data_IF_588842365308
#
_entry.id   IF_588842365308
#
_cell.length_a   1.000
_cell.length_b   1.000
_cell.length_c   1.000
_cell.angle_alpha   90.00
_cell.angle_beta   90.00
_cell.angle_gamma   90.00
#
_symmetry.space_group_name_H-M   'P 1'
#
loop_
_entity.id
_entity.type
_entity.pdbx_description
1 polymer ?
#
# COMPACT_ATOMS: atom_id res chain seq x y z
N UNK A 1 0.67 -14.73 22.64
CA UNK A 1 0.67 -15.12 21.26
C UNK A 1 1.40 -14.03 20.60
N UNK A 2 2.10 -13.71 19.73
CA UNK A 2 2.14 -12.51 19.12
C UNK A 2 0.80 -12.44 17.51
N UNK A 3 0.01 -11.67 17.37
CA UNK A 3 -0.90 -11.18 16.99
C UNK A 3 -0.37 -10.75 15.82
N UNK A 4 -0.72 -10.89 14.64
CA UNK A 4 -0.72 -10.20 12.78
C UNK A 4 -1.83 -10.23 11.77
N UNK A 5 -1.86 -9.19 11.45
CA UNK A 5 -3.16 -9.11 10.33
C UNK A 5 -2.20 -9.38 9.20
N UNK A 6 -2.69 -10.55 8.30
CA UNK A 6 -2.45 -10.17 7.09
C UNK A 6 -3.82 -9.82 6.12
N UNK A 7 -3.76 -8.71 5.32
CA UNK A 7 -4.49 -8.28 4.97
C UNK A 7 -4.65 -8.29 3.21
N UNK A 8 -6.17 -8.50 2.70
CA UNK A 8 -6.26 -8.23 1.29
C UNK A 8 -7.22 -7.27 1.21
N UNK A 9 -7.00 -6.09 1.01
CA UNK A 9 -8.43 -4.90 0.00
C UNK A 9 -8.43 -5.32 -1.06
N UNK A 10 -10.05 -5.27 -1.63
CA UNK A 10 -10.20 -5.69 -2.75
C UNK A 10 -11.47 -4.64 -3.25
N UNK A 11 -11.80 -4.43 -4.12
CA UNK A 11 -13.17 -3.65 -4.73
C UNK A 11 -13.48 -4.75 -6.46
N UNK A 12 -13.02 -6.01 -6.47
CA UNK A 12 -13.26 -6.93 -7.81
C UNK A 12 -13.36 -7.74 -7.42
N UNK A 13 -13.72 -8.63 -7.87
CA UNK A 13 -14.33 -10.24 -8.28
C UNK A 13 -12.57 -10.74 -7.95
N UNK A 14 -12.05 -11.86 -6.83
CA UNK A 14 -10.68 -12.33 -6.79
C UNK A 14 -11.21 -13.55 -5.59
N UNK A 15 -11.84 -14.19 -5.87
CA UNK A 15 -11.86 -15.58 -4.96
C UNK A 15 -10.39 -16.59 -5.15
N UNK A 16 -10.00 -16.46 -6.23
CA UNK A 16 -8.49 -17.47 -6.24
C UNK A 16 -7.60 -16.94 -5.15
N UNK A 17 -7.62 -15.50 -4.91
CA UNK A 17 -7.15 -15.02 -3.96
C UNK A 17 -6.66 -15.09 -2.76
N UNK A 18 -8.46 -15.39 -2.46
CA UNK A 18 -9.01 -15.43 -1.05
C UNK A 18 -8.36 -16.67 -0.87
N UNK A 19 -8.79 -17.78 -1.65
CA UNK A 19 -8.19 -18.90 -1.33
C UNK A 19 -6.37 -19.01 -0.88
N UNK A 20 -5.35 -18.42 -2.01
CA UNK A 20 -4.44 -18.40 -1.90
C UNK A 20 -3.64 -17.91 -0.56
N UNK A 21 -4.35 -16.27 -0.01
CA UNK A 21 -4.30 -15.81 1.27
C UNK A 21 -4.77 -16.39 2.47
N UNK A 22 -4.96 -17.64 2.28
CA UNK A 22 -5.71 -18.18 3.08
C UNK A 22 -4.91 -19.35 3.24
N UNK A 23 -4.23 -19.90 2.60
CA UNK A 23 -2.88 -20.78 2.51
C UNK A 23 -1.53 -19.97 2.89
N UNK A 24 -1.45 -18.92 3.02
CA UNK A 24 -0.68 -18.18 3.52
C UNK A 24 -0.81 -17.72 5.13
N UNK A 25 -1.82 -17.74 5.50
CA UNK A 25 -2.22 -17.36 6.74
C UNK A 25 -2.09 -18.57 7.95
N UNK A 26 -2.47 -19.78 7.18
CA UNK A 26 -2.30 -21.43 7.43
C UNK A 26 -0.73 -21.22 7.39
N UNK A 27 0.28 -20.69 6.84
CA UNK A 27 1.43 -21.42 6.85
C UNK A 27 2.07 -19.97 7.51
N UNK A 28 1.75 -19.06 7.91
CA UNK A 28 2.12 -18.50 9.18
C UNK A 28 1.89 -18.88 10.34
N UNK A 29 0.64 -19.23 10.86
CA UNK A 29 0.37 -19.71 12.00
C UNK A 29 0.70 -21.08 11.98
N UNK A 30 1.15 -22.24 11.05
CA UNK A 30 1.70 -23.16 11.66
C UNK A 30 3.50 -22.98 11.69
N UNK A 31 3.97 -22.01 10.96
CA UNK A 31 5.69 -22.29 11.22
C UNK A 31 5.86 -21.29 12.11
N UNK A 32 5.35 -20.54 12.22
CA UNK A 32 5.79 -19.40 13.22
C UNK A 32 5.55 -19.50 14.62
N UNK A 33 3.73 -19.96 14.58
CA UNK A 33 2.81 -20.08 16.29
C UNK A 33 2.67 -18.71 16.64
N UNK A 34 1.95 -17.85 15.67
CA UNK A 34 1.55 -16.46 15.19
C UNK A 34 -0.22 -16.81 15.43
N UNK A 35 -0.99 -15.57 15.57
CA UNK A 35 -2.34 -15.60 15.52
C UNK A 35 -2.31 -14.84 14.22
N UNK A 36 -2.97 -15.27 13.31
CA UNK A 36 -3.01 -14.81 11.72
C UNK A 36 -4.85 -13.92 12.27
N UNK A 37 -4.58 -12.54 11.72
CA UNK A 37 -6.20 -12.11 11.50
C UNK A 37 -5.79 -12.23 9.51
N UNK A 38 -6.89 -12.68 9.46
CA UNK A 38 -6.74 -12.43 8.16
C UNK A 38 -7.81 -11.86 7.65
N UNK A 39 -7.68 -10.77 7.33
CA UNK A 39 -8.71 -9.35 7.01
C UNK A 39 -8.72 -9.02 5.51
N UNK A 40 -10.00 -9.25 5.17
CA UNK A 40 -10.74 -8.94 3.57
C UNK A 40 -11.30 -8.00 3.88
N UNK A 41 -10.81 -6.77 3.14
CA UNK A 41 -11.49 -5.28 2.88
C UNK A 41 -12.63 -5.35 1.83
N UNK A 42 -14.15 -5.51 1.70
CA UNK A 42 -13.93 -6.05 0.32
C UNK A 42 -15.23 -4.58 0.25
N UNK A 43 -15.24 -3.74 -0.77
CA UNK A 43 -15.75 -2.30 -1.33
C UNK A 43 -15.86 -3.30 -2.40
N UNK A 44 -16.38 -4.44 -2.79
CA UNK A 44 -17.05 -5.12 -3.90
C UNK A 44 -18.37 -4.65 -3.91
N UNK A 45 -19.04 -4.91 -5.45
CA UNK A 45 -20.75 -5.07 -5.76
C UNK A 45 -21.34 -6.18 -4.74
N UNK A 46 -22.56 -6.29 -4.17
CA UNK A 46 -22.84 -7.24 -3.39
C UNK A 46 -22.79 -8.48 -4.34
N UNK A 47 -23.11 -8.87 -5.67
CA UNK A 47 -22.81 -9.99 -6.06
C UNK A 47 -21.27 -10.59 -5.95
N UNK A 48 -20.45 -10.19 -6.06
CA UNK A 48 -19.05 -10.14 -6.13
C UNK A 48 -18.75 -10.25 -4.65
N UNK A 49 -19.41 -9.65 -3.69
CA UNK A 49 -19.23 -10.21 -1.71
C UNK A 49 -19.50 -11.15 -1.68
N UNK A 50 -21.10 -11.24 -2.12
CA UNK A 50 -21.68 -12.84 -2.09
C UNK A 50 -20.42 -14.16 -2.27
N UNK A 51 -19.68 -14.08 -3.45
CA UNK A 51 -18.79 -14.50 -4.22
C UNK A 51 -17.87 -15.10 -3.25
N UNK A 52 -16.79 -13.70 -2.84
CA UNK A 52 -16.12 -14.00 -1.48
C UNK A 52 -16.36 -14.56 -0.69
N UNK A 53 -17.64 -14.27 0.07
CA UNK A 53 -18.29 -15.11 1.10
C UNK A 53 -17.78 -16.19 1.26
N UNK A 54 -18.48 -17.02 -0.09
CA UNK A 54 -18.43 -18.20 -0.16
C UNK A 54 -17.18 -18.96 0.44
N UNK A 55 -16.02 -18.17 -0.72
CA UNK A 55 -14.55 -18.79 -0.74
C UNK A 55 -14.51 -18.62 0.32
N UNK A 56 -14.66 -17.54 1.29
CA UNK A 56 -14.26 -16.86 2.59
C UNK A 56 -14.59 -18.82 3.32
N UNK A 57 -16.02 -19.18 3.08
CA UNK A 57 -16.54 -19.90 4.40
C UNK A 57 -16.05 -21.42 3.93
N UNK A 58 -14.95 -21.41 2.68
CA UNK A 58 -14.77 -22.73 2.17
C UNK A 58 -13.26 -22.71 2.33
N UNK A 59 -12.57 -21.79 2.94
CA UNK A 59 -11.88 -21.58 3.84
C UNK A 59 -11.54 -22.59 4.96
N UNK A 60 -10.20 -23.67 4.70
CA UNK A 60 -9.87 -24.33 6.10
C UNK A 60 -10.00 -23.80 7.46
N UNK A 61 -11.15 -24.05 8.59
CA UNK A 61 -10.87 -23.92 9.97
C UNK A 61 -9.60 -24.16 10.33
N UNK A 62 -8.29 -23.18 11.26
CA UNK A 62 -7.41 -23.69 11.44
C UNK A 62 -6.96 -23.31 12.86
N UNK A 63 -6.57 -23.57 13.94
CA UNK A 63 -5.69 -22.91 14.90
C UNK A 63 -5.43 -21.76 14.72
N UNK A 64 -5.52 -20.51 15.20
CA UNK A 64 -4.56 -19.31 15.09
C UNK A 64 -4.70 -18.75 13.64
N UNK A 65 -6.07 -19.25 13.20
CA UNK A 65 -6.06 -18.33 12.27
C UNK A 65 -7.91 -17.82 11.99
N UNK A 66 -7.93 -16.50 12.22
CA UNK A 66 -8.99 -15.98 12.40
C UNK A 66 -9.45 -14.91 11.21
N UNK A 67 -10.61 -15.09 10.63
CA UNK A 67 -11.03 -14.49 9.11
C UNK A 67 -11.84 -13.37 9.82
N UNK A 68 -11.77 -12.51 9.06
CA UNK A 68 -12.41 -11.05 8.77
C UNK A 68 -12.74 -10.35 7.53
N UNK A 69 -13.92 -11.17 7.22
CA UNK A 69 -14.77 -10.25 5.86
C UNK A 69 -15.52 -9.24 5.82
N UNK A 70 -14.90 -8.24 5.75
CA UNK A 70 -15.87 -6.80 6.32
C UNK A 70 -16.37 -6.04 4.61
N UNK A 71 -17.56 -6.31 4.81
CA UNK A 71 -18.21 -5.34 3.63
C UNK A 71 -17.86 -4.07 4.41
N UNK A 72 -18.37 -3.11 3.12
CA UNK A 72 -18.26 -1.65 3.31
C UNK A 72 -19.34 -1.11 3.98
N UNK A 73 -20.08 -1.69 4.36
CA UNK A 73 -21.09 -1.23 5.43
C UNK A 73 -20.24 -1.19 6.84
N UNK A 74 -19.75 -2.26 7.39
CA UNK A 74 -19.25 -2.37 8.51
C UNK A 74 -18.06 -2.01 8.43
N UNK A 75 -17.17 -2.16 7.28
CA UNK A 75 -16.48 -1.06 7.51
C UNK A 75 -16.23 0.49 7.71
N UNK A 76 -17.89 1.36 7.24
CA UNK A 76 -17.98 2.37 7.40
C UNK A 76 -18.90 2.08 8.90
N UNK A 77 -19.39 1.41 9.77
CA UNK A 77 -19.92 1.46 11.18
C UNK A 77 -18.37 1.35 12.12
N UNK A 78 -17.68 0.87 11.73
CA UNK A 78 -16.45 0.51 12.45
C UNK A 78 -15.75 1.93 12.43
N UNK A 79 -15.14 3.30 11.14
CA UNK A 79 -14.99 4.14 10.97
C UNK A 79 -15.79 5.10 11.81
N UNK A 80 -17.53 5.22 11.76
CA UNK A 80 -17.86 6.44 12.67
C UNK A 80 -17.59 6.07 13.77
N UNK A 81 -17.66 4.45 14.24
CA UNK A 81 -17.33 4.30 16.23
C UNK A 81 -16.11 5.22 16.41
N UNK A 82 -14.66 4.69 15.63
CA UNK A 82 -13.83 5.21 15.35
C UNK A 82 -13.12 6.78 15.77
N UNK A 83 -14.23 7.35 14.71
CA UNK A 83 -14.07 8.97 14.91
C UNK A 83 -14.73 9.78 15.54
N UNK A 84 -15.78 8.97 16.25
CA UNK A 84 -16.91 9.46 16.71
C UNK A 84 -15.94 9.33 18.42
N UNK A 85 -14.96 7.68 18.47
CA UNK A 85 -14.57 7.92 19.58
C UNK A 85 -13.01 9.15 19.78
N UNK A 86 -12.38 9.16 18.93
CA UNK A 86 -11.61 10.00 18.97
C UNK A 86 -12.05 11.60 19.36
N UNK A 87 -12.81 11.96 19.21
CA UNK A 87 -13.33 13.47 19.60
C UNK A 87 -12.75 14.50 18.21
N UNK A 88 -11.99 13.74 17.49
CA UNK A 88 -11.18 14.50 15.85
C UNK A 88 -12.44 15.67 15.49
N UNK A 89 -12.08 16.78 15.17
CA UNK A 89 -12.15 17.74 14.39
C UNK A 89 -13.51 17.36 13.06
N UNK A 90 -14.29 17.87 12.24
CA UNK A 90 -14.94 17.57 11.31
C UNK A 90 -15.35 15.71 11.03
N UNK A 91 -15.87 15.11 11.64
CA UNK A 91 -15.88 13.58 11.69
C UNK A 91 -16.34 13.32 9.96
N UNK A 92 -17.32 13.74 9.61
CA UNK A 92 -17.62 13.97 8.39
C UNK A 92 -16.08 13.72 6.89
N UNK A 93 -15.38 14.84 7.02
CA UNK A 93 -14.77 14.82 6.24
C UNK A 93 -13.47 13.87 6.32
N UNK A 94 -13.21 13.39 7.94
CA UNK A 94 -12.14 12.09 8.11
C UNK A 94 -12.97 11.14 7.34
N UNK A 95 -14.08 10.63 7.85
CA UNK A 95 -15.28 9.81 7.34
C UNK A 95 -15.32 9.37 5.32
N UNK A 96 -14.92 10.56 4.69
CA UNK A 96 -14.49 10.62 3.66
C UNK A 96 -13.24 10.07 3.11
N UNK A 97 -12.08 11.27 4.02
CA UNK A 97 -10.47 10.66 3.75
C UNK A 97 -10.09 9.01 4.03
N UNK A 98 -11.39 8.25 4.62
CA UNK A 98 -10.81 6.60 5.13
C UNK A 98 -11.36 5.86 4.25
N UNK A 99 -12.57 6.53 3.82
CA UNK A 99 -14.02 5.46 3.22
C UNK A 99 -14.47 6.19 1.53
N UNK A 100 -13.78 7.15 0.71
CA UNK A 100 -14.15 7.93 -0.33
C UNK A 100 -14.87 6.72 -1.41
N UNK A 101 -15.84 7.21 -2.31
CA UNK A 101 -16.24 6.55 -3.34
C UNK A 101 -15.75 6.60 -4.01
N UNK A 102 -14.39 7.03 -4.59
CA UNK A 102 -13.44 6.84 -5.21
C UNK A 102 -12.58 5.55 -5.13
N UNK A 103 -11.54 5.16 -5.79
CA UNK A 103 -10.41 3.71 -5.55
C UNK A 103 -9.37 5.06 -4.84
N UNK A 104 -9.07 4.41 -3.63
CA UNK A 104 -7.81 5.06 -3.27
C UNK A 104 -7.19 3.93 -2.27
N UNK A 105 -6.10 3.43 -2.62
CA UNK A 105 -5.10 3.23 -2.25
C UNK A 105 -4.30 3.28 -0.85
N UNK A 106 -4.61 4.44 -0.24
CA UNK A 106 -4.20 4.91 1.28
C UNK A 106 -5.16 4.91 1.67
N UNK A 107 -6.42 5.17 1.45
CA UNK A 107 -7.56 5.31 1.95
C UNK A 107 -7.72 3.67 2.58
N UNK A 108 -7.50 2.93 1.51
CA UNK A 108 -7.92 1.22 1.88
C UNK A 108 -6.87 0.87 2.85
N UNK A 109 -5.90 0.98 2.50
CA UNK A 109 -4.54 0.93 3.95
C UNK A 109 -4.66 1.40 5.13
N UNK A 110 -5.29 2.82 5.04
CA UNK A 110 -5.49 3.38 6.25
C UNK A 110 -6.36 2.57 7.57
N UNK A 111 -7.79 2.43 6.68
CA UNK A 111 -8.45 1.41 7.16
C UNK A 111 -8.19 0.41 7.53
N UNK A 112 -6.99 -0.41 6.80
CA UNK A 112 -6.49 -1.98 7.63
C UNK A 112 -5.90 -1.79 8.62
N UNK A 113 -4.90 -0.33 8.67
CA UNK A 113 -4.20 0.17 10.06
C UNK A 113 -5.17 -0.02 11.11
N UNK A 114 -6.15 0.86 11.33
CA UNK A 114 -7.32 0.93 12.41
C UNK A 114 -7.74 -0.34 12.50
N UNK A 115 -8.03 -1.30 12.14
CA UNK A 115 -8.58 -2.50 12.38
C UNK A 115 -7.60 -3.18 12.68
N UNK A 116 -6.25 -3.05 12.25
CA UNK A 116 -5.32 -4.23 12.74
C UNK A 116 -4.71 -3.65 14.27
N UNK A 117 -4.57 -2.45 14.32
CA UNK A 117 -4.55 -1.68 15.81
C UNK A 117 -6.04 -2.03 16.67
N UNK A 118 -7.00 -2.42 16.27
CA UNK A 118 -8.10 -2.26 17.15
C UNK A 118 -8.41 -4.27 17.49
N UNK A 119 -7.78 -4.78 16.77
CA UNK A 119 -7.57 -6.52 16.70
C UNK A 119 -6.37 -6.56 17.42
N UNK A 120 -5.24 -5.41 17.51
CA UNK A 120 -4.37 -5.57 18.44
C UNK A 120 -2.95 -6.41 18.15
N UNK A 121 -3.40 -5.66 16.80
CA UNK A 121 -1.78 -6.79 16.00
C UNK A 121 -0.32 -5.79 15.98
N UNK A 122 0.32 -7.09 15.96
CA UNK A 122 2.02 -6.36 16.16
C UNK A 122 2.38 -5.92 14.90
N UNK A 123 1.84 -6.43 14.08
CA UNK A 123 2.33 -5.67 12.67
C UNK A 123 1.18 -6.12 11.69
N UNK A 124 1.21 -5.51 10.60
CA UNK A 124 0.47 -5.71 9.40
C UNK A 124 1.29 -6.36 8.05
N UNK A 125 0.47 -7.02 7.19
CA UNK A 125 0.92 -7.17 6.23
C UNK A 125 0.05 -7.61 4.89
N UNK A 126 0.44 -7.01 3.88
CA UNK A 126 -0.51 -6.64 2.77
C UNK A 126 -0.31 -7.04 1.52
N UNK A 127 -1.58 -7.43 0.55
CA UNK A 127 -1.37 -8.29 -0.62
C UNK A 127 -2.54 -7.62 -1.36
N UNK A 128 -2.43 -7.52 -2.66
CA UNK A 128 -2.89 -6.92 -3.25
C UNK A 128 -3.73 -7.93 -4.36
N UNK A 129 -5.10 -7.70 -4.44
CA UNK A 129 -5.94 -8.93 -4.99
C UNK A 129 -6.02 -9.20 -7.02
N UNK A 130 -4.91 -8.64 -7.00
CA UNK A 130 -4.83 -9.03 -8.55
C UNK A 130 -2.90 -9.74 -8.15
N UNK A 131 -3.22 -10.01 -7.50
CA UNK A 131 -1.69 -11.23 -7.50
C UNK A 131 -1.39 -12.53 -7.42
N UNK A 132 -0.60 -13.23 -7.23
CA UNK A 132 -0.26 -14.55 -7.09
C UNK A 132 0.67 -14.70 -6.54
N UNK A 133 1.51 -16.11 -5.91
CA UNK A 133 2.38 -16.49 -5.52
C UNK A 133 3.49 -16.99 -6.58
N UNK A 134 4.42 -17.13 -6.47
CA UNK A 134 5.67 -18.36 -7.31
C UNK A 134 5.75 -19.05 -6.73
N UNK A 135 6.10 -19.96 -7.73
CA UNK A 135 5.91 -21.92 -7.09
C UNK A 135 7.51 -22.08 -7.10
N UNK A 136 7.67 -22.70 -5.94
CA UNK A 136 9.22 -23.60 -6.50
C UNK A 136 8.78 -25.28 -5.87
N UNK A 137 8.98 -25.81 -7.16
CA UNK A 137 8.96 -27.84 -7.10
C UNK A 137 6.74 -27.82 -6.64
N UNK A 138 6.62 -26.51 -7.27
CA UNK A 138 4.96 -26.60 -7.45
C UNK A 138 4.10 -25.73 -6.01
N UNK A 139 5.28 -25.93 -4.89
CA UNK A 139 4.78 -25.56 -3.88
C UNK A 139 4.51 -23.67 -3.81
N UNK A 140 3.92 -23.02 -3.17
CA UNK A 140 3.78 -21.31 -2.89
C UNK A 140 5.01 -21.17 -2.19
N UNK A 141 5.71 -20.00 -2.93
CA UNK A 141 6.66 -19.34 -2.20
C UNK A 141 6.12 -18.29 -1.60
N UNK A 142 5.67 -18.77 -0.45
CA UNK A 142 4.81 -17.33 0.91
C UNK A 142 5.80 -16.33 1.20
N UNK A 143 5.91 -14.74 0.75
CA UNK A 143 6.50 -13.14 1.24
C UNK A 143 6.82 -13.52 2.76
N UNK A 144 4.94 -13.47 3.80
CA UNK A 144 4.90 -14.09 4.79
C UNK A 144 6.18 -14.68 5.56
N UNK A 145 6.97 -15.44 4.94
CA UNK A 145 8.05 -15.80 5.86
C UNK A 145 8.65 -14.94 6.17
N UNK A 146 9.41 -14.50 5.43
CA UNK A 146 10.69 -13.70 5.50
C UNK A 146 10.50 -12.07 6.47
N UNK A 147 9.00 -11.34 6.09
CA UNK A 147 8.30 -10.67 6.97
C UNK A 147 8.34 -11.03 8.56
N UNK A 148 7.89 -12.36 8.81
CA UNK A 148 8.35 -13.17 10.22
C UNK A 148 9.57 -13.10 10.51
N UNK A 149 10.11 -13.41 10.33
CA UNK A 149 11.39 -13.57 10.27
C UNK A 149 12.31 -12.38 11.60
N UNK A 150 12.04 -11.12 10.69
CA UNK A 150 12.36 -9.97 11.15
C UNK A 150 11.72 -8.73 11.96
N UNK A 151 10.23 -9.03 11.42
CA UNK A 151 9.85 -7.99 11.18
C UNK A 151 9.19 -7.40 12.71
N UNK A 152 9.36 -6.44 13.26
CA UNK A 152 9.43 -5.60 14.42
C UNK A 152 10.52 -6.22 15.77
N UNK A 153 11.51 -7.27 15.24
CA UNK A 153 12.82 -7.08 16.04
C UNK A 153 13.79 -6.10 16.14
N UNK A 154 14.73 -5.82 16.71
CA UNK A 154 16.25 -5.06 16.69
C UNK A 154 16.82 -5.45 15.40
N UNK A 155 17.10 -4.61 14.99
CA UNK A 155 18.18 -4.80 13.70
C UNK A 155 19.43 -5.65 13.84
N UNK A 156 19.88 -5.97 15.62
CA UNK A 156 21.11 -6.95 15.67
C UNK A 156 20.04 -8.15 15.90
N UNK A 157 18.98 -8.08 16.54
CA UNK A 157 18.29 -9.63 16.41
C UNK A 157 17.97 -10.07 15.43
N UNK A 158 17.76 -9.36 13.79
CA UNK A 158 17.03 -9.27 12.88
C UNK A 158 18.53 -10.00 11.96
N UNK A 159 19.61 -9.59 12.03
CA UNK A 159 20.91 -10.20 11.33
C UNK A 159 21.14 -11.55 10.97
N UNK A 160 21.28 -12.31 12.04
CA UNK A 160 21.20 -13.87 12.20
C UNK A 160 19.69 -14.33 11.00
N UNK A 161 18.51 -13.66 10.72
CA UNK A 161 17.73 -14.63 10.39
C UNK A 161 18.15 -14.09 8.70
N UNK A 162 18.38 -12.92 8.24
CA UNK A 162 18.92 -12.67 6.79
C UNK A 162 19.94 -13.35 5.86
N UNK A 163 19.76 -13.26 5.01
CA UNK A 163 21.11 -14.09 3.89
C UNK A 163 22.41 -13.21 3.85
N UNK A 164 22.27 -11.38 3.89
CA UNK A 164 23.17 -10.55 3.76
C UNK A 164 22.55 -9.32 4.94
N UNK A 165 23.49 -9.05 5.93
CA UNK A 165 23.34 -7.89 6.68
C UNK A 165 23.98 -7.09 6.62
N UNK A 166 24.03 -5.49 5.75
CA UNK A 166 24.29 -4.64 5.23
C UNK A 166 24.41 -3.51 5.99
N UNK A 167 23.42 -3.65 7.04
CA UNK A 167 22.77 -2.52 8.00
C UNK A 167 23.94 -1.84 9.01
N UNK A 168 24.63 -0.42 9.54
CA UNK A 168 25.00 -0.27 9.91
C UNK A 168 24.94 -0.66 11.17
N UNK A 169 25.78 -0.36 12.36
CA UNK A 169 25.63 -0.92 13.54
C UNK A 169 24.81 -0.03 14.33
N UNK A 170 25.05 1.20 14.14
CA UNK A 170 24.85 2.86 14.56
C UNK A 170 23.08 2.65 14.43
N UNK A 171 22.30 1.60 13.75
CA UNK A 171 21.14 1.13 13.48
C UNK A 171 20.70 -0.23 14.19
N UNK A 172 21.51 -0.67 14.83
CA UNK A 172 21.40 -2.03 15.25
C UNK A 172 20.12 -2.10 15.92
N UNK A 173 19.84 -1.09 17.07
CA UNK A 173 19.27 -0.70 17.74
C UNK A 173 17.76 -0.44 17.74
N UNK A 174 17.90 -0.10 16.58
CA UNK A 174 16.38 0.57 15.81
C UNK A 174 15.45 -1.30 15.21
N UNK A 175 13.95 -1.10 15.86
CA UNK A 175 13.58 -2.28 15.22
C UNK A 175 13.38 -1.99 13.60
N UNK A 176 13.35 -3.25 13.06
CA UNK A 176 12.78 -3.62 11.77
C UNK A 176 11.51 -2.99 11.85
N UNK A 177 11.45 -2.06 11.00
CA UNK A 177 9.76 -1.59 10.75
C UNK A 177 9.45 -1.43 9.72
N UNK A 178 9.84 -2.50 8.65
CA UNK A 178 9.14 -2.93 7.38
C UNK A 178 9.89 -3.88 6.84
N UNK A 179 9.50 -4.99 6.29
CA UNK A 179 10.05 -5.86 5.28
C UNK A 179 9.08 -6.48 4.30
N UNK A 180 9.85 -6.27 3.39
CA UNK A 180 8.82 -6.15 1.68
C UNK A 180 9.70 -6.50 0.54
N UNK A 181 9.35 -7.00 -0.28
CA UNK A 181 9.57 -7.46 -2.02
C UNK A 181 8.53 -6.69 -3.05
N UNK A 182 9.28 -6.74 -4.02
CA UNK A 182 8.73 -6.52 -5.43
C UNK A 182 7.85 -7.79 -6.10
N UNK A 183 7.48 -7.57 -7.57
CA UNK A 183 6.84 -8.27 -7.99
C UNK A 183 7.60 -9.02 -9.30
N UNK A 184 7.04 -10.13 -9.93
CA UNK A 184 7.46 -10.20 -11.44
C UNK A 184 6.25 -10.58 -12.09
N UNK A 185 6.13 -9.87 -13.11
CA UNK A 185 4.99 -10.01 -14.53
C UNK A 185 5.17 -9.03 -14.73
N UNK A 186 3.45 -8.50 -14.81
CA UNK A 186 3.36 -7.66 -15.98
C UNK A 186 3.93 -6.24 -15.03
N UNK A 187 4.14 -4.92 -15.81
CA UNK A 187 4.50 -3.55 -15.26
C UNK A 187 3.51 -3.42 -13.94
N UNK A 188 3.59 -2.75 -13.07
CA UNK A 188 2.91 -2.11 -11.86
C UNK A 188 2.08 -1.16 -12.17
N UNK A 189 2.85 -0.72 -13.81
CA UNK A 189 2.23 0.87 -14.52
C UNK A 189 1.70 0.78 -15.69
N UNK A 190 0.73 0.46 -16.19
CA UNK A 190 0.03 0.43 -17.63
C UNK A 190 0.39 1.30 -18.48
N UNK A 191 1.86 1.59 -18.87
CA UNK A 191 2.57 2.09 -19.76
C UNK A 191 3.40 1.44 -20.55
N UNK A 192 3.52 -0.06 -20.66
CA UNK A 192 4.03 -0.75 -21.23
C UNK A 192 3.76 -0.53 -23.41
N UNK A 193 2.11 -0.47 -23.13
CA UNK A 193 2.03 -0.10 -24.43
C UNK A 193 2.76 1.07 -25.23
N UNK A 194 2.75 1.92 -24.30
CA UNK A 194 3.61 3.46 -24.73
C UNK A 194 4.77 3.26 -25.70
N UNK A 195 5.40 2.16 -24.48
CA UNK A 195 6.95 2.00 -24.70
C UNK A 195 6.93 1.42 -25.90
N UNK A 196 6.11 0.61 -26.57
CA UNK A 196 5.62 -0.60 -27.76
C UNK A 196 5.41 0.73 -29.10
N UNK A 197 4.86 1.63 -28.89
CA UNK A 197 4.45 2.66 -30.03
C UNK A 197 5.71 3.64 -30.26
N UNK A 198 6.21 4.08 -29.17
CA UNK A 198 6.79 5.13 -29.42
C UNK A 198 7.58 5.06 -27.70
N UNK A 199 9.07 5.07 -28.04
CA UNK A 199 10.16 4.40 -27.14
C UNK A 199 10.48 6.26 -26.71
N UNK A 200 10.23 7.16 -27.37
CA UNK A 200 10.99 8.06 -26.98
C UNK A 200 9.34 9.57 -26.18
N UNK A 201 8.11 9.12 -26.65
CA UNK A 201 7.43 9.61 -26.18
C UNK A 201 7.05 8.24 -24.69
N UNK A 202 7.28 7.11 -24.35
CA UNK A 202 7.75 6.60 -23.30
C UNK A 202 8.56 7.39 -22.37
N UNK A 203 9.80 7.46 -22.78
CA UNK A 203 10.94 8.33 -22.09
C UNK A 203 10.25 9.52 -21.90
N UNK A 204 9.72 10.38 -22.56
CA UNK A 204 9.17 11.63 -22.14
C UNK A 204 8.01 11.83 -20.90
N UNK A 205 7.71 10.90 -21.26
CA UNK A 205 6.02 10.49 -20.04
C UNK A 205 6.32 10.23 -19.12
N UNK A 206 7.32 9.27 -19.17
CA UNK A 206 7.80 8.61 -17.61
C UNK A 206 8.86 9.59 -16.57
N UNK A 207 9.78 10.67 -17.74
CA UNK A 207 10.55 11.24 -17.17
C UNK A 207 9.65 12.65 -16.54
N UNK A 208 8.45 12.61 -16.83
CA UNK A 208 7.64 13.68 -15.47
C UNK A 208 7.46 14.24 -14.16
N UNK A 209 7.72 12.09 -13.69
CA UNK A 209 7.69 11.54 -12.08
C UNK A 209 9.07 12.42 -11.86
N UNK A 210 10.39 12.36 -12.55
CA UNK A 210 11.44 13.01 -11.86
C UNK A 210 11.26 14.53 -11.14
N UNK A 211 11.94 14.78 -10.30
CA UNK A 211 12.50 16.43 -9.83
C UNK A 211 13.14 17.01 -11.26
N UNK A 212 12.61 17.88 -11.27
CA UNK A 212 12.82 19.14 -12.68
C UNK A 212 14.55 19.25 -12.43
N UNK A 213 15.13 18.94 -11.12
CA UNK A 213 16.26 19.64 -10.61
C UNK A 213 17.32 18.20 -11.11
N UNK A 214 16.29 17.09 -11.40
CA UNK A 214 17.69 15.92 -11.96
C UNK A 214 18.33 16.02 -12.71
N UNK A 215 19.68 15.64 -13.19
CA UNK A 215 20.15 15.24 -14.05
C UNK A 215 19.99 14.49 -15.13
N UNK A 216 20.07 14.47 -16.28
CA UNK A 216 19.37 14.12 -17.08
C UNK A 216 19.78 12.13 -17.20
N UNK A 217 21.36 12.05 -16.36
CA UNK A 217 21.92 10.58 -16.05
C UNK A 217 20.79 9.64 -15.22
N UNK A 218 20.45 10.81 -14.18
CA UNK A 218 19.50 9.96 -13.13
C UNK A 218 18.08 10.74 -13.81
N UNK A 219 17.32 11.38 -14.43
CA UNK A 219 15.95 11.17 -15.27
C UNK A 219 16.13 9.65 -16.44
N UNK A 220 17.65 9.16 -16.66
CA UNK A 220 17.41 8.27 -18.00
C UNK A 220 17.25 6.91 -16.95
N UNK A 221 17.81 6.98 -15.73
CA UNK A 221 18.09 5.59 -14.81
C UNK A 221 16.76 5.56 -13.96
N UNK A 222 16.48 6.87 -13.67
CA UNK A 222 14.84 6.35 -13.27
C UNK A 222 13.80 5.97 -14.31
N UNK A 223 13.39 6.08 -15.55
CA UNK A 223 13.01 5.69 -16.76
C UNK A 223 13.14 4.34 -16.59
N UNK A 224 14.51 3.69 -16.64
CA UNK A 224 14.84 2.65 -16.95
C UNK A 224 14.48 1.22 -15.75
N UNK A 225 14.57 2.13 -14.54
CA UNK A 225 13.99 1.19 -13.18
C UNK A 225 12.78 1.65 -12.91
N UNK A 226 11.48 2.16 -13.58
CA UNK A 226 10.53 3.12 -13.45
C UNK A 226 9.48 1.53 -13.79
N UNK A 227 8.91 0.84 -13.00
CA UNK A 227 7.35 -0.26 -12.76
C UNK A 227 7.82 -1.39 -13.34
N UNK A 228 9.36 -2.03 -13.32
CA UNK A 228 9.59 -3.33 -13.82
C UNK A 228 9.64 -3.77 -12.90
N UNK A 229 9.17 -3.73 -11.48
CA UNK A 229 9.74 -4.30 -10.00
C UNK A 229 10.38 -5.38 -9.81
N UNK A 230 10.77 -6.47 -9.69
CA UNK A 230 12.09 -7.45 -9.64
C UNK A 230 12.51 -8.68 -10.65
N UNK A 231 11.81 -7.77 -11.71
CA UNK A 231 11.99 -8.33 -12.98
C UNK A 231 11.42 -10.04 -13.35
N UNK A 232 11.98 -10.84 -14.42
CA UNK A 232 10.96 -12.15 -14.48
C UNK A 232 11.68 -13.29 -14.00
N UNK A 233 12.81 -12.84 -13.42
CA UNK A 233 13.41 -14.30 -12.68
C UNK A 233 12.64 -15.18 -11.80
N UNK A 234 12.32 -16.55 -11.98
CA UNK A 234 11.79 -17.27 -11.10
C UNK A 234 12.11 -17.32 -9.92
N UNK A 235 11.61 -17.87 -8.27
CA UNK A 235 12.12 -17.99 -7.31
C UNK A 235 12.63 -19.67 -7.51
N UNK A 236 14.15 -19.40 -6.96
CA UNK A 236 14.93 -20.56 -6.75
C UNK A 236 15.42 -20.65 -5.53
N UNK A 237 15.82 -19.61 -4.73
CA UNK A 237 15.90 -19.54 -3.58
C UNK A 237 15.99 -18.75 -2.38
N UNK A 238 15.92 -18.40 -1.23
CA UNK A 238 15.84 -17.50 -0.38
C UNK A 238 17.05 -16.74 -0.62
N UNK A 239 16.95 -15.03 -1.05
CA UNK A 239 17.85 -14.01 -0.28
C UNK A 239 17.16 -13.24 0.40
N UNK A 240 17.75 -12.30 0.98
CA UNK A 240 17.06 -11.22 2.03
C UNK A 240 18.23 -10.42 2.10
N UNK A 241 17.76 -9.21 2.55
CA UNK A 241 18.72 -7.91 2.63
C UNK A 241 18.44 -7.05 3.96
N UNK A 242 19.38 -7.06 5.47
CA UNK A 242 18.92 -6.67 6.07
C UNK A 242 19.74 -4.78 6.44
N UNK A 243 19.51 -3.25 5.64
CA UNK A 243 19.86 -2.64 5.61
C UNK A 243 18.95 -1.18 5.60
N UNK A 244 18.92 -0.06 5.81
CA UNK A 244 18.00 0.90 5.22
C UNK A 244 17.96 0.75 3.85
N UNK A 245 16.39 0.47 3.76
CA UNK A 245 15.73 -0.06 2.61
C UNK A 245 16.75 0.47 1.27
N UNK A 246 16.66 0.00 0.40
CA UNK A 246 16.63 -0.08 -1.34
C UNK A 246 15.23 0.24 -1.52
N UNK A 247 14.05 1.66 -1.54
CA UNK A 247 13.01 1.70 -1.68
C UNK A 247 12.24 0.86 -2.82
N UNK A 248 13.25 1.16 -4.02
CA UNK A 248 13.04 1.06 -5.43
C UNK A 248 12.82 -0.48 -5.91
N UNK A 249 12.78 -1.41 -4.69
CA UNK A 249 12.78 -2.82 -5.12
C UNK A 249 11.98 -3.34 -4.36
N UNK A 250 10.99 -2.35 -3.60
CA UNK A 250 9.58 -2.69 -2.58
C UNK A 250 8.31 -2.32 -3.47
N UNK A 251 7.49 -3.21 -3.60
CA UNK A 251 6.10 -2.56 -3.83
C UNK A 251 5.07 -2.84 -2.77
N UNK A 252 4.09 -1.99 -2.85
CA UNK A 252 2.91 -2.06 -2.07
C UNK A 252 2.06 -3.26 -1.92
N UNK A 253 2.04 -4.00 -3.20
CA UNK A 253 1.47 -5.43 -3.29
C UNK A 253 2.29 -5.87 -2.45
N UNK A 254 3.03 -6.15 -1.74
CA UNK A 254 3.76 -7.55 -1.18
C UNK A 254 4.85 -6.62 -0.09
N UNK A 255 4.19 -6.52 1.46
CA UNK A 255 4.91 -5.74 2.19
C UNK A 255 4.09 -5.74 3.51
N UNK A 256 5.27 -5.72 4.77
CA UNK A 256 4.51 -5.61 5.85
C UNK A 256 5.31 -4.90 6.43
N UNK A 257 4.90 -4.46 7.42
CA UNK A 257 5.00 -2.80 8.62
C UNK A 257 4.83 -3.17 10.25
N UNK A 258 5.63 -2.60 11.14
CA UNK A 258 5.44 -2.74 12.20
C UNK A 258 4.57 -1.76 12.73
N UNK A 259 3.80 -2.13 13.90
CA UNK A 259 2.87 -1.75 14.60
C UNK A 259 3.63 -0.10 14.71
N UNK A 260 4.65 0.08 15.36
CA UNK A 260 5.23 1.15 15.92
C UNK A 260 5.40 2.45 14.68
N UNK A 261 5.09 1.96 13.15
CA UNK A 261 5.12 2.56 12.12
C UNK A 261 3.84 2.98 11.58
N UNK A 262 3.42 1.71 11.33
CA UNK A 262 1.74 2.11 11.02
C UNK A 262 0.76 2.78 12.09
N UNK A 263 1.04 2.90 12.80
CA UNK A 263 0.17 3.82 13.88
C UNK A 263 0.28 5.10 14.25
N UNK A 264 1.48 5.29 13.11
CA UNK A 264 2.35 6.92 13.44
C UNK A 264 1.92 7.79 12.42
N UNK A 265 1.82 7.24 11.01
CA UNK A 265 1.85 7.90 9.87
C UNK A 265 0.84 6.77 8.80
N UNK A 266 0.07 7.93 8.28
CA UNK A 266 -0.81 7.36 7.51
C UNK A 266 -0.85 7.38 6.19
N UNK A 267 -1.23 6.38 5.09
CA UNK A 267 -0.73 7.21 3.93
C UNK A 267 -1.61 8.01 3.18
N UNK A 268 -1.40 9.05 2.42
CA UNK A 268 -1.70 10.20 1.81
C UNK A 268 -3.87 9.37 1.25
N UNK A 269 -4.96 9.75 1.53
CA UNK A 269 -6.04 9.05 1.19
C UNK A 269 -6.30 9.62 -0.45
N UNK A 270 -5.48 10.36 -1.46
CA UNK A 270 -5.55 10.71 -2.14
C UNK A 270 -6.21 9.62 -3.25
N UNK A 271 -7.46 10.13 -3.95
CA UNK A 271 -8.64 9.37 -4.95
C UNK A 271 -7.87 9.10 -6.16
N UNK A 272 -8.47 8.34 -7.14
CA UNK A 272 -7.97 7.85 -8.32
C UNK A 272 -6.11 8.47 -8.72
N UNK A 273 -5.56 7.94 -7.95
CA UNK A 273 -4.35 7.96 -8.37
C UNK A 273 -3.59 6.41 -8.00
N UNK A 274 -2.18 6.39 -8.21
CA UNK A 274 -1.57 5.55 -7.90
C UNK A 274 -0.32 5.43 -7.40
N UNK A 275 0.38 4.67 -6.82
CA UNK A 275 1.68 5.51 -6.09
C UNK A 275 1.86 6.22 -4.35
N UNK A 276 0.98 6.49 -4.51
CA UNK A 276 0.25 7.36 -3.38
C UNK A 276 0.70 6.91 -1.94
N UNK A 277 0.32 5.28 -1.93
CA UNK A 277 0.60 4.54 -0.49
C UNK A 277 2.02 4.08 -0.35
N UNK A 278 2.69 4.52 -1.30
CA UNK A 278 4.38 4.11 -1.11
C UNK A 278 5.09 5.30 0.13
N UNK A 279 4.28 6.32 0.54
CA UNK A 279 4.82 7.33 1.29
C UNK A 279 5.67 6.71 2.74
N UNK A 280 5.00 5.70 2.95
CA UNK A 280 5.76 4.84 4.71
C UNK A 280 7.30 4.55 4.01
N UNK A 281 7.65 4.12 2.51
CA UNK A 281 8.89 3.61 2.72
C UNK A 281 10.15 4.59 2.39
N UNK A 282 9.21 6.02 2.07
CA UNK A 282 10.41 7.35 2.27
C UNK A 282 10.31 7.32 3.58
N UNK A 283 9.36 7.17 4.43
CA UNK A 283 9.41 7.42 5.83
C UNK A 283 10.29 6.62 6.82
N UNK A 284 10.32 5.13 6.12
CA UNK A 284 11.45 3.99 6.76
C UNK A 284 12.97 4.50 6.13
N UNK A 285 13.42 4.84 5.03
CA UNK A 285 14.66 5.24 4.63
C UNK A 285 14.96 6.65 4.73
N UNK A 286 14.06 7.53 4.78
CA UNK A 286 15.08 8.50 5.52
C UNK A 286 14.93 9.14 7.13
N UNK A 287 14.09 8.12 7.76
CA UNK A 287 14.36 8.44 9.01
C UNK A 287 15.18 7.00 10.00
N UNK A 288 15.97 6.62 8.75
CA UNK A 288 17.02 5.47 8.82
C UNK A 288 16.35 4.27 9.86
N UNK A 289 15.49 3.64 9.31
CA UNK A 289 14.88 2.88 10.05
C UNK A 289 15.41 1.00 9.44
N UNK A 290 15.23 0.24 10.21
CA UNK A 290 15.84 -0.76 9.53
C UNK A 290 14.89 -1.85 9.07
N UNK A 291 15.24 -2.23 7.97
CA UNK A 291 14.74 -2.86 6.98
C UNK A 291 14.79 -4.42 6.33
N UNK A 292 14.01 -4.85 5.47
CA UNK A 292 14.42 -6.33 5.08
C UNK A 292 13.88 -6.33 3.73
N UNK A 293 14.75 -6.40 2.69
CA UNK A 293 14.46 -6.64 1.31
C UNK A 293 14.66 -7.97 1.06
N UNK A 294 13.34 -8.54 0.37
CA UNK A 294 13.52 -9.97 -0.13
C UNK A 294 13.50 -10.49 -1.44
N UNK A 295 13.66 -11.88 -1.69
CA UNK A 295 13.07 -12.16 -3.32
C UNK A 295 12.41 -12.92 -3.30
N UNK A 296 11.73 -13.14 -2.60
CA UNK A 296 9.81 -13.71 -2.21
C UNK A 296 8.89 -12.79 -3.24
N UNK A 297 9.28 -12.58 -4.40
CA UNK A 297 8.38 -11.59 -5.34
C UNK A 297 6.75 -12.39 -5.47
N UNK A 298 5.71 -11.51 -5.29
CA UNK A 298 4.66 -12.05 -5.99
C UNK A 298 4.62 -11.52 -7.71
N UNK A 299 3.55 -12.64 -7.79
CA UNK A 299 3.52 -12.46 -9.22
C UNK A 299 1.95 -11.87 -9.92
N UNK A 300 2.44 -10.63 -10.52
CA UNK A 300 1.62 -9.73 -11.10
C UNK A 300 0.96 -9.70 -12.18
N UNK A 301 -0.20 -9.46 -12.37
CA UNK A 301 -1.22 -9.65 -13.89
C UNK A 301 -1.85 -8.46 -13.81
N UNK A 302 -2.25 -7.96 -14.79
CA UNK A 302 -3.54 -7.45 -15.40
C UNK A 302 -4.81 -8.05 -15.04
N UNK A 303 -5.56 -7.21 -14.36
CA UNK A 303 -6.75 -8.10 -14.71
C UNK A 303 -7.77 -7.71 -16.03
N UNK A 304 -8.84 -8.67 -16.80
CA UNK A 304 -9.46 -8.30 -17.68
C UNK A 304 -9.77 -6.62 -17.82
N UNK A 305 -10.88 -6.39 -16.66
CA UNK A 305 -11.17 -4.55 -16.78
C UNK A 305 -9.95 -3.75 -17.48
N UNK A 306 -9.11 -4.01 -16.70
CA UNK A 306 -7.81 -3.03 -17.17
C UNK A 306 -7.69 -2.50 -18.97
N UNK A 307 -8.33 -3.52 -19.17
CA UNK A 307 -8.37 -3.56 -21.06
C UNK A 307 -9.43 -3.50 -21.49
N UNK A 308 -10.41 -2.84 -20.57
CA UNK A 308 -11.49 -2.33 -21.39
C UNK A 308 -11.22 -0.65 -21.61
N UNK A 309 -12.39 0.33 -22.49
CA UNK A 309 -12.24 1.29 -22.63
C UNK A 309 -12.44 2.30 -21.58
N UNK A 310 -13.07 1.91 -20.88
CA UNK A 310 -13.53 2.27 -19.17
C UNK A 310 -12.21 2.31 -18.03
N UNK A 311 -11.92 1.27 -17.89
CA UNK A 311 -10.68 0.50 -17.24
C UNK A 311 -9.31 1.62 -17.75
N UNK A 312 -9.02 1.20 -19.03
CA UNK A 312 -7.92 2.06 -19.55
C UNK A 312 -7.86 3.69 -19.03
N UNK A 313 -9.24 4.88 -19.45
CA UNK A 313 -9.62 6.03 -18.97
C UNK A 313 -8.88 5.83 -17.50
N UNK A 314 -9.85 5.44 -16.62
CA UNK A 314 -9.82 5.45 -15.35
C UNK A 314 -8.13 5.23 -15.10
N UNK A 315 -7.26 4.67 -15.56
CA UNK A 315 -5.78 4.11 -15.15
C UNK A 315 -5.02 5.42 -15.37
N UNK A 316 -5.26 5.73 -16.86
CA UNK A 316 -4.84 6.72 -17.42
C UNK A 316 -4.78 7.83 -16.68
N UNK A 317 -5.98 8.62 -16.45
CA UNK A 317 -6.23 9.36 -15.75
C UNK A 317 -5.33 9.37 -14.21
N UNK A 318 -5.28 8.19 -13.38
CA UNK A 318 -4.92 7.59 -11.94
C UNK A 318 -3.29 8.09 -12.40
N UNK A 319 -2.58 7.39 -13.45
CA UNK A 319 -1.09 7.98 -14.08
C UNK A 319 -0.66 9.75 -13.79
N UNK A 320 -2.31 10.36 -14.62
CA UNK A 320 -1.95 11.88 -14.63
C UNK A 320 -1.85 12.48 -13.46
N UNK A 321 -3.01 11.62 -12.39
CA UNK A 321 -2.79 12.36 -10.35
C UNK A 321 -1.65 12.08 -10.12
N UNK A 322 -0.54 10.77 -10.24
CA UNK A 322 0.21 10.21 -9.67
C UNK A 322 1.56 11.35 -10.31
N UNK A 323 1.59 11.86 -11.63
CA UNK A 323 2.50 12.90 -12.03
C UNK A 323 1.99 14.56 -11.73
N UNK A 324 0.74 15.05 -11.43
CA UNK A 324 0.57 15.88 -10.41
C UNK A 324 0.77 15.77 -8.75
N UNK A 325 0.67 14.57 -8.59
CA UNK A 325 1.14 14.33 -7.04
C UNK A 325 2.75 15.01 -6.64
N UNK A 326 3.61 14.57 -7.42
CA UNK A 326 4.59 14.84 -7.47
C UNK A 326 5.15 16.54 -7.25
N UNK A 327 4.61 17.24 -7.57
CA UNK A 327 5.17 18.85 -6.97
C UNK A 327 4.76 18.82 -5.73
N UNK A 328 4.05 17.61 -5.32
CA UNK A 328 3.55 17.90 -3.38
C UNK A 328 4.39 17.11 -2.95
N UNK A 329 4.80 15.96 -3.38
CA UNK A 329 5.33 15.35 -3.02
C UNK A 329 7.47 14.89 -2.64
N UNK A 330 7.96 15.53 -3.65
CA UNK A 330 9.23 15.92 -4.04
C UNK A 330 9.60 16.49 -3.05
N UNK A 331 9.44 18.07 -2.87
CA UNK A 331 9.73 18.29 -1.63
C UNK A 331 9.47 17.71 -0.41
N UNK A 332 8.45 17.24 0.00
CA UNK A 332 8.30 16.41 1.25
C UNK A 332 9.35 15.06 1.53
N UNK A 333 9.43 14.59 0.52
CA UNK A 333 10.92 13.55 0.67
C UNK A 333 12.25 14.21 0.38
N UNK A 334 12.42 15.00 -0.53
CA UNK A 334 13.70 15.99 0.46
C UNK A 334 13.89 16.27 1.98
N UNK A 335 12.47 17.03 2.12
CA UNK A 335 12.18 17.08 3.49
C UNK A 335 12.71 16.42 4.54
N UNK A 336 12.36 14.94 4.52
CA UNK A 336 12.51 14.28 5.34
C UNK A 336 13.73 13.45 4.99
N UNK A 337 14.38 13.74 3.79
CA UNK A 337 16.16 13.23 3.49
C UNK A 337 16.64 14.27 4.51
N UNK A 338 16.98 15.49 4.26
CA UNK A 338 17.23 16.73 4.79
C UNK A 338 17.15 16.27 6.38
N UNK A 339 15.82 16.30 6.94
CA UNK A 339 15.76 15.55 8.68
C UNK A 339 15.94 14.43 9.04
N UNK A 340 16.35 13.16 8.18
CA UNK A 340 17.20 12.66 8.29
C UNK A 340 16.69 11.54 9.97
N UNK A 341 17.32 11.13 10.91
CA UNK A 341 17.77 10.89 11.99
C UNK A 341 16.88 11.22 13.20
N UNK A 342 16.87 13.22 12.63
CA UNK A 342 16.15 13.78 13.22
C UNK A 342 14.09 13.72 13.24
N UNK A 343 13.77 12.78 11.91
CA UNK A 343 12.78 12.09 12.07
C UNK A 343 12.24 11.43 13.21
N UNK A 344 13.33 10.72 14.00
CA UNK A 344 13.28 9.78 15.37
C UNK A 344 12.91 10.81 16.63
N UNK A 345 12.36 10.17 17.41
CA UNK A 345 12.46 10.33 18.90
C UNK A 345 13.52 9.52 19.55
N UNK A 346 13.59 9.93 20.96
CA UNK A 346 14.75 9.27 21.76
C UNK A 346 14.29 7.63 21.75
N UNK A 347 12.98 7.21 21.21
CA UNK A 347 12.87 5.77 21.29
C UNK A 347 12.66 5.18 20.36
N UNK A 348 13.10 5.93 19.19
CA UNK A 348 13.09 5.52 17.80
C UNK A 348 11.54 5.51 17.11
N UNK A 349 10.74 6.29 17.76
CA UNK A 349 9.38 6.42 16.59
C UNK A 349 9.40 7.87 16.22
N UNK A 350 8.42 7.76 14.71
CA UNK A 350 8.61 8.44 13.48
C UNK A 350 7.90 9.99 14.60
N UNK A 351 8.47 10.98 14.20
CA UNK A 351 8.13 12.23 14.54
C UNK A 351 6.68 12.97 13.51
N UNK A 352 5.64 12.20 13.82
CA UNK A 352 4.15 12.66 12.56
C UNK A 352 4.48 14.29 12.44
N UNK A 353 4.44 14.57 13.36
CA UNK A 353 3.95 16.42 13.42
C UNK A 353 5.14 16.87 12.26
N UNK A 354 6.31 16.58 12.39
CA UNK A 354 7.21 17.27 11.06
C UNK A 354 6.98 17.09 9.94
N UNK A 355 6.38 15.57 9.80
CA UNK A 355 6.04 15.16 8.30
C UNK A 355 4.77 16.14 7.66
N UNK A 356 3.54 16.28 9.10
CA UNK A 356 2.80 16.79 8.69
C UNK A 356 2.95 18.51 8.18
N UNK A 357 4.40 18.74 9.13
CA UNK A 357 4.57 20.27 8.85
C UNK A 357 5.13 20.22 7.33
N UNK A 358 5.81 19.26 7.20
CA UNK A 358 6.09 19.62 5.67
C UNK A 358 5.43 18.90 4.89
N UNK A 359 4.45 18.44 4.88
CA UNK A 359 3.13 18.36 4.05
C UNK A 359 2.37 19.84 3.87
N UNK A 360 1.86 20.43 4.70
CA UNK A 360 1.37 21.75 4.84
C UNK A 360 2.17 22.78 3.85
N UNK A 361 3.72 22.40 4.30
CA UNK A 361 4.35 23.31 3.31
C UNK A 361 4.87 23.34 2.11
N UNK A 362 4.57 22.84 1.39
CA UNK A 362 3.96 22.22 -0.02
C UNK A 362 3.05 22.51 -0.56
N UNK A 363 1.91 22.21 0.44
CA UNK A 363 0.02 22.78 -0.34
C UNK A 363 0.11 23.90 -1.24
N UNK A 364 1.20 25.31 -0.49
CA UNK A 364 1.08 26.47 -1.39
C UNK A 364 2.32 26.29 -2.62
N UNK A 365 2.64 25.59 -2.97
CA UNK A 365 3.25 25.58 -4.38
C UNK A 365 3.18 25.85 -5.59
N UNK A 366 3.74 26.70 -6.47
CA UNK A 366 3.34 27.54 -7.58
C UNK A 366 3.03 26.47 -8.21
N UNK A 367 1.84 26.22 -8.99
CA UNK A 367 1.63 24.98 -9.95
C UNK A 367 2.02 25.43 -11.80
N UNK A 368 2.78 25.98 -11.92
CA UNK A 368 3.27 26.25 -13.01
C UNK A 368 4.19 24.83 -13.81
N UNK A 369 5.00 23.91 -12.54
CA UNK A 369 5.26 22.61 -12.68
C UNK A 369 4.31 21.52 -13.40
N UNK A 370 2.90 21.64 -12.68
CA UNK A 370 1.81 20.75 -12.89
C UNK A 370 1.35 21.43 -13.91
N UNK A 371 0.98 22.64 -14.74
CA UNK A 371 0.38 22.75 -15.89
C UNK A 371 1.78 22.45 -16.99
N UNK A 372 2.93 21.98 -17.09
CA UNK A 372 3.60 21.87 -17.54
C UNK A 372 3.64 20.44 -18.33
N UNK A 373 3.79 19.78 -17.10
CA UNK A 373 3.10 18.24 -16.80
C UNK A 373 2.13 17.98 -17.91
N UNK A 374 0.71 18.83 -17.65
CA UNK A 374 -0.14 18.08 -18.41
C UNK A 374 0.11 18.56 -19.86
N UNK A 375 0.71 19.49 -20.34
CA UNK A 375 1.09 20.02 -21.87
C UNK A 375 1.72 18.85 -22.22
N UNK A 376 3.05 18.20 -21.59
CA UNK A 376 3.71 17.40 -22.09
C UNK A 376 3.15 16.29 -22.74
N UNK A 377 1.91 15.77 -21.03
CA UNK A 377 1.19 14.77 -21.48
C UNK A 377 -0.10 15.07 -22.40
N UNK A 378 -0.95 15.97 -22.83
CA UNK A 378 -1.29 16.52 -23.96
C UNK A 378 -0.76 16.00 -25.35
N UNK A 379 0.31 16.68 -25.25
CA UNK A 379 1.14 17.20 -26.73
C UNK A 379 1.46 15.44 -27.03
N UNK A 380 2.11 14.54 -25.89
CA UNK A 380 2.54 13.34 -25.52
C UNK A 380 1.43 12.23 -26.52
N UNK A 381 0.32 12.48 -25.88
CA UNK A 381 -0.88 11.21 -26.14
C UNK A 381 -1.84 11.84 -27.70
N UNK A 382 -1.94 12.91 -28.06
CA UNK A 382 -2.17 13.45 -29.23
C UNK A 382 -1.16 13.02 -29.97
N UNK A 383 0.01 13.03 -30.25
CA UNK A 383 1.49 12.21 -31.01
C UNK A 383 1.21 10.81 -30.70
N UNK A 384 0.74 10.12 -30.24
CA UNK A 384 0.59 8.74 -30.24
C UNK A 384 -1.13 8.13 -31.00
N UNK A 385 -2.36 9.29 -30.61
CA UNK A 385 -3.48 8.73 -31.50
C UNK A 385 -4.33 7.79 -30.79
N UNK A 386 -5.12 7.53 -31.40
CA UNK A 386 -5.77 6.26 -30.88
C UNK A 386 -6.91 6.74 -29.80
N UNK A 387 -6.40 6.07 -29.12
CA UNK A 387 -6.96 5.74 -27.46
C UNK A 387 -6.72 6.87 -26.83
N UNK A 388 -5.02 6.81 -27.15
CA UNK A 388 -4.61 8.02 -26.36
C UNK A 388 -5.12 9.42 -26.43
N UNK A 389 -5.08 10.03 -27.86
CA UNK A 389 -5.83 10.99 -28.18
C UNK A 389 -6.83 11.25 -27.63
N UNK A 390 -7.77 10.25 -28.06
CA UNK A 390 -9.38 10.29 -27.10
C UNK A 390 -8.93 10.24 -25.66
N UNK A 391 -8.05 10.16 -24.77
CA UNK A 391 -7.68 10.22 -23.31
C UNK A 391 -7.41 11.63 -23.57
N UNK A 392 -6.57 12.07 -24.05
CA UNK A 392 -6.13 13.85 -24.35
C UNK A 392 -7.04 14.57 -24.65
N UNK A 393 -8.58 14.15 -25.19
CA UNK A 393 -10.10 15.05 -25.07
C UNK A 393 -10.35 15.31 -23.91
N UNK A 394 -10.40 13.95 -23.43
CA UNK A 394 -11.17 14.00 -22.01
C UNK A 394 -10.25 14.47 -20.93
N UNK A 395 -8.98 14.58 -21.08
CA UNK A 395 -8.30 15.24 -19.59
C UNK A 395 -8.84 16.78 -19.88
N UNK A 396 -8.65 17.74 -21.44
CA UNK A 396 -9.07 18.71 -21.78
C UNK A 396 -9.52 19.84 -20.61
N UNK A 397 -10.50 19.36 -20.18
CA UNK A 397 -11.79 19.59 -19.73
C UNK A 397 -11.92 19.61 -17.96
N UNK A 398 -10.34 18.47 -17.39
CA UNK A 398 -10.43 18.33 -16.26
C UNK A 398 -9.57 18.72 -15.78
N UNK A 399 -8.26 19.37 -16.46
CA UNK A 399 -7.56 20.42 -16.32
C UNK A 399 -7.27 20.99 -14.91
N UNK A 400 -8.33 21.76 -14.57
CA UNK A 400 -7.83 22.90 -13.48
C UNK A 400 -8.66 22.35 -12.03
N UNK A 401 -9.46 21.30 -12.70
CA UNK A 401 -9.77 20.39 -11.71
C UNK A 401 -8.84 19.25 -10.88
N UNK A 402 -7.71 19.18 -11.37
CA UNK A 402 -6.85 18.06 -11.28
C UNK A 402 -5.88 18.84 -10.79
N UNK A 403 -5.90 19.80 -10.95
CA UNK A 403 -5.00 20.78 -10.30
C UNK A 403 -4.98 21.23 -8.82
N UNK A 404 -6.49 21.45 -8.46
CA UNK A 404 -6.97 21.66 -7.21
C UNK A 404 -7.36 20.75 -6.82
N UNK A 405 -7.85 19.31 -7.12
CA UNK A 405 -7.41 17.87 -6.52
C UNK A 405 -6.26 17.84 -5.82
N UNK A 406 -5.26 17.67 -7.03
CA UNK A 406 -3.53 17.23 -6.37
C UNK A 406 -3.36 18.34 -5.14
N UNK A 407 -3.75 19.41 -4.94
CA UNK A 407 -3.16 20.41 -4.06
C UNK A 407 -4.00 19.67 -2.27
N UNK A 408 -5.40 19.91 -2.86
CA UNK A 408 -6.37 19.35 -1.63
C UNK A 408 -6.17 18.11 -1.20
N UNK A 409 -5.51 16.80 -2.09
CA UNK A 409 -4.66 15.49 -1.77
C UNK A 409 -3.74 15.63 -0.96
N UNK A 410 -2.64 16.80 -0.98
CA UNK A 410 -1.47 17.38 -0.07
C UNK A 410 -2.09 17.47 1.20
N UNK A 411 -2.89 18.85 1.30
CA UNK A 411 -3.92 19.17 2.61
C UNK A 411 -4.56 18.36 3.26
N UNK A 412 -4.96 17.06 2.87
CA UNK A 412 -5.91 16.66 3.06
C UNK A 412 -4.95 15.45 3.79
N UNK A 413 -4.00 15.15 3.65
CA UNK A 413 -3.12 13.96 4.04
C UNK A 413 -2.27 14.70 5.01
N UNK A 414 -2.06 16.15 5.25
CA UNK A 414 -1.53 16.92 6.33
C UNK A 414 -2.73 16.85 7.05
N UNK A 415 -3.69 16.80 7.21
CA UNK A 415 -5.18 17.07 8.34
C UNK A 415 -5.41 15.54 8.57
N UNK A 416 -4.84 14.42 7.73
CA UNK A 416 -5.13 12.89 8.14
C UNK A 416 -4.05 12.63 9.08
N UNK A 417 -2.62 13.07 8.81
CA UNK A 417 -1.81 13.09 10.04
C UNK A 417 -1.93 13.42 11.71
N UNK A 418 -2.47 14.61 11.16
CA UNK A 418 -2.84 15.48 12.81
C UNK A 418 -3.83 14.57 13.41
N UNK A 419 -4.84 14.27 12.45
CA UNK A 419 -5.74 13.41 13.63
C UNK A 419 -5.41 11.83 13.88
N UNK A 420 -4.68 11.28 13.29
CA UNK A 420 -4.43 9.66 13.34
C UNK A 420 -3.87 9.34 14.39
N UNK A 421 -3.11 10.03 15.38
CA UNK A 421 -2.73 9.14 16.81
C UNK A 421 -3.87 9.14 17.58
N UNK A 422 -5.19 10.20 17.84
CA UNK A 422 -6.81 10.03 18.41
C UNK A 422 -7.09 9.40 17.88
N UNK A 423 -7.40 8.72 16.51
CA UNK A 423 -7.60 7.59 15.70
C UNK A 423 -7.13 6.39 16.03
N UNK A 424 -5.97 5.66 15.83
CA UNK A 424 -5.99 4.82 16.81
C UNK A 424 -6.05 4.71 17.97
N UNK A 425 -5.90 5.68 18.96
CA UNK A 425 -5.69 5.35 20.07
C UNK A 425 -7.37 4.90 20.69
N UNK A 426 -8.30 5.32 19.51
CA UNK A 426 -9.98 4.97 19.41
C UNK A 426 -10.07 3.82 18.80
N UNK A 427 -9.14 3.54 17.91
CA UNK A 427 -9.84 2.24 17.58
C UNK A 427 -9.29 0.95 18.24
N UNK A 428 -8.16 0.84 18.86
CA UNK A 428 -7.50 0.19 19.94
C UNK A 428 -8.65 -0.06 20.98
N UNK A 429 -9.41 1.35 21.19
CA UNK A 429 -10.75 1.10 22.22
C UNK A 429 -11.81 0.53 22.26
N UNK A 430 -12.02 1.05 20.50
CA UNK A 430 -13.48 0.08 20.15
C UNK A 430 -13.18 -1.30 20.05
N UNK A 431 -11.83 -1.39 19.94
CA UNK A 431 -11.95 -2.71 19.30
C UNK A 431 -12.82 -3.30 17.78
N UNK A 432 -12.62 -4.51 17.63
CA UNK A 432 -13.18 -4.92 16.52
C UNK A 432 -13.91 -6.35 16.96
N UNK A 433 -15.37 -6.24 17.37
CA UNK A 433 -16.10 -7.72 17.44
C UNK A 433 -15.65 -8.38 16.60
N UNK A 434 -15.82 -9.51 17.16
CA UNK A 434 -15.55 -10.89 16.53
C UNK A 434 -17.13 -11.09 15.90
N UNK A 435 -18.00 -10.58 15.07
CA UNK A 435 -19.22 -11.63 15.08
C UNK A 435 -19.01 -13.04 14.75
N UNK A 436 -20.16 -13.81 15.47
CA UNK A 436 -19.63 -15.00 16.07
C UNK A 436 -20.31 -15.99 14.72
N UNK A 437 -19.36 -16.37 14.30
CA UNK A 437 -19.87 -16.98 12.72
C UNK A 437 -20.92 -18.40 13.26
N UNK A 438 -21.96 -18.34 12.89
CA UNK A 438 -23.05 -19.31 13.10
C UNK A 438 -22.67 -20.33 13.71
N UNK A 439 -22.56 -20.87 15.02
CA UNK A 439 -22.89 -21.67 15.99
C UNK A 439 -24.17 -21.76 15.61
N UNK A 440 -24.51 -22.82 14.39
CA UNK A 440 -26.14 -23.41 14.39
C UNK A 440 -25.94 -24.74 15.54
N UNK A 441 -26.78 -24.37 16.73
CA UNK A 441 -27.39 -25.70 17.54
C UNK A 441 -27.02 -27.29 17.23
N UNK A 442 -26.03 -27.57 17.79
CA UNK A 442 -26.00 -29.18 18.26
C UNK A 442 -25.77 -29.69 19.10
N UNK A 443 -26.77 -28.56 19.54
CA UNK A 443 -27.41 -29.59 21.03
C UNK A 443 -29.31 -30.06 21.18
N UNK A 444 -29.38 -31.16 20.45
CA UNK A 444 -30.39 -31.48 20.28
C UNK A 444 -30.65 -33.34 20.32
N UNK A 445 -30.40 -33.72 21.70
CA UNK A 445 -31.01 -34.64 22.58
C UNK A 445 -31.14 -36.38 21.88
N UNK A 446 -30.36 -37.13 21.71
CA UNK A 446 -30.79 -38.17 22.26
C UNK A 446 -31.75 -38.46 23.81
N UNK A 447 -32.69 -39.05 23.73
CA UNK A 447 -33.30 -40.05 24.66
C UNK A 447 -34.78 -39.63 25.42
N UNK A 448 -35.64 -40.02 25.17
CA UNK A 448 -36.85 -41.05 25.43
C UNK A 448 -37.73 -41.71 24.34
#
# INVERSE_FOLDING_TARGET
MRRICLTLPTNRACTGTISDIGAEAAYAAEQFGVEVRLLILDSSDQSTFTEHAKAVGELPVLPNVIVHHLDEAAQRDFLRAVIDRSGAADPESLLELMLPDAVSYGACTNRAFLIAGALGCASIHRRDSDSGYQLLDGIPVFPIHQELLSLGRSGAEAADGVTENALDPVHGAKPVSMVGSSFIGELSVDVGEIRELDPAIYHEVVSLWAPPEWSREEIDGLVEESFVGGGTDPFIHDVSVLDVPDIWRIDMCNIGFDRELYERVPLPPATATIGSDYFLLHVVRHAPLPAVVHNRHIVNYYTPERRTGAGFLAYQLRFVKFLLSMLYFHPVYFALEAAGPALLDEEHHVRAAAIAGFARQTAGADRAENVRRLDVVDRCYRRLGGKYAEFADHLAPLRDRLLDEAQADIESFALLIDAWGPLVAASRAVGLELSPGADSDSDGALGR
#
